data_IF_786735384783
#
_entry.id   IF_786735384783
#
_cell.length_a   1.000
_cell.length_b   1.000
_cell.length_c   1.000
_cell.angle_alpha   90.00
_cell.angle_beta   90.00
_cell.angle_gamma   90.00
#
_symmetry.space_group_name_H-M   'P 1'
#
loop_
_entity.id
_entity.type
_entity.pdbx_description
1 polymer ?
#
# COMPACT_ATOMS: atom_id res chain seq x y z
N UNK A 1 -1.50 6.19 18.18
CA UNK A 1 -2.48 6.11 17.42
C UNK A 1 -3.84 7.22 17.27
N UNK A 2 -4.54 7.38 17.08
CA UNK A 2 -5.45 8.37 17.79
C UNK A 2 -6.88 7.90 17.76
N UNK A 3 -7.42 7.01 17.83
CA UNK A 3 -8.68 6.42 18.18
C UNK A 3 -9.04 5.94 19.36
N UNK A 4 -10.26 5.75 20.53
CA UNK A 4 -10.37 5.67 21.58
C UNK A 4 -10.36 3.73 21.14
N UNK A 5 -9.46 3.54 21.73
CA UNK A 5 -9.67 1.89 22.75
C UNK A 5 -10.55 1.29 22.76
N UNK A 6 -11.20 1.86 23.59
CA UNK A 6 -12.55 1.35 24.82
C UNK A 6 -13.36 1.27 23.84
N UNK A 7 -13.89 2.16 22.60
CA UNK A 7 -14.77 2.13 21.60
C UNK A 7 -14.56 2.15 20.23
N UNK A 8 -13.07 0.73 20.08
CA UNK A 8 -12.72 0.38 18.75
C UNK A 8 -13.98 -0.39 18.17
N UNK A 9 -13.82 -0.07 16.51
CA UNK A 9 -14.40 -0.92 16.13
C UNK A 9 -14.12 -2.63 15.57
N UNK A 10 -14.27 -3.48 15.23
CA UNK A 10 -13.76 -5.34 14.81
C UNK A 10 -12.84 -4.62 13.73
N UNK A 11 -13.11 -3.88 12.59
CA UNK A 11 -12.80 -3.85 11.18
C UNK A 11 -11.85 -2.86 11.31
N UNK A 12 -11.61 -1.77 12.28
CA UNK A 12 -10.46 -0.82 12.97
C UNK A 12 -9.62 -1.16 13.64
N UNK A 13 -9.69 -2.86 14.64
CA UNK A 13 -8.72 -3.19 15.00
C UNK A 13 -8.04 -4.51 13.44
N UNK A 14 -8.96 -4.62 12.87
CA UNK A 14 -7.87 -5.52 11.87
C UNK A 14 -7.14 -5.15 10.97
N UNK A 15 -7.38 -3.28 10.99
CA UNK A 15 -6.77 -2.59 9.83
C UNK A 15 -5.39 -2.50 11.05
N UNK A 16 -5.53 -1.95 11.93
CA UNK A 16 -4.37 -1.21 13.09
C UNK A 16 -3.43 -2.64 13.50
N UNK A 17 -4.11 -3.42 13.39
CA UNK A 17 -3.09 -4.72 14.03
C UNK A 17 -2.54 -6.07 12.67
N UNK A 18 -2.98 -5.12 11.67
CA UNK A 18 -2.01 -5.79 10.90
C UNK A 18 -0.73 -6.04 10.63
N UNK A 19 -0.50 -7.81 10.26
CA UNK A 19 1.18 -7.69 10.58
C UNK A 19 2.30 -7.21 9.48
N UNK A 20 1.40 -7.50 8.33
CA UNK A 20 2.43 -7.28 7.20
C UNK A 20 2.74 -5.57 6.93
N UNK A 21 1.50 -5.04 6.90
CA UNK A 21 1.21 -3.81 6.95
C UNK A 21 2.18 -3.21 8.40
N UNK A 22 2.00 -3.57 9.33
CA UNK A 22 3.05 -3.19 10.57
C UNK A 22 4.79 -3.50 10.23
N UNK A 23 4.85 -4.75 9.31
CA UNK A 23 6.16 -4.70 8.95
C UNK A 23 6.67 -4.46 7.82
N UNK A 24 6.02 -3.81 7.15
CA UNK A 24 6.65 -2.72 5.73
C UNK A 24 6.87 -1.59 6.66
N UNK A 25 6.41 -1.26 7.61
CA UNK A 25 6.58 0.06 8.76
C UNK A 25 7.69 -0.13 9.32
N UNK A 26 8.19 -1.29 9.89
CA UNK A 26 8.89 -1.51 11.19
C UNK A 26 10.45 -1.93 9.89
N UNK A 27 10.55 -1.80 8.46
CA UNK A 27 11.22 -2.29 7.72
C UNK A 27 12.72 -1.81 8.34
N UNK A 28 13.74 -2.64 8.36
CA UNK A 28 15.23 -2.08 9.18
C UNK A 28 15.62 -1.25 8.04
N UNK A 29 15.61 -0.99 7.04
CA UNK A 29 15.96 -0.27 6.01
C UNK A 29 15.54 1.26 5.95
N UNK A 30 14.26 1.31 6.50
CA UNK A 30 14.16 2.57 7.13
C UNK A 30 13.59 4.11 5.60
N UNK A 31 13.44 3.37 4.89
CA UNK A 31 13.03 4.22 3.81
C UNK A 31 11.64 4.46 3.45
N UNK A 32 11.34 5.84 3.48
CA UNK A 32 9.94 6.06 2.77
C UNK A 32 9.80 5.72 1.23
N UNK A 33 8.70 5.43 1.07
CA UNK A 33 8.35 5.51 -0.11
C UNK A 33 8.35 6.80 -1.25
N UNK A 34 8.88 6.84 -2.07
CA UNK A 34 8.33 7.50 -3.23
C UNK A 34 7.86 7.30 -4.41
N UNK A 35 6.92 8.57 -5.16
CA UNK A 35 5.57 8.70 -5.89
C UNK A 35 6.16 8.60 -7.34
N UNK A 36 5.93 7.70 -7.79
CA UNK A 36 6.40 7.81 -9.22
C UNK A 36 5.12 7.99 -10.48
N UNK A 37 4.07 7.70 -9.70
CA UNK A 37 3.05 8.23 -10.92
C UNK A 37 2.02 8.96 -9.93
N UNK A 38 1.49 10.19 -11.13
CA UNK A 38 0.12 10.88 -9.93
C UNK A 38 -0.73 11.44 -11.42
N UNK A 39 -1.57 11.01 -11.61
CA UNK A 39 -3.03 11.44 -12.60
C UNK A 39 -4.07 12.36 -11.54
N UNK A 40 -4.34 13.20 -12.15
CA UNK A 40 -5.31 14.09 -11.49
C UNK A 40 -6.99 14.15 -12.34
N UNK A 41 -6.60 13.32 -13.46
CA UNK A 41 -7.96 13.79 -14.38
C UNK A 41 -8.96 12.63 -14.53
N UNK A 42 -8.88 11.64 -13.12
CA UNK A 42 -9.67 10.45 -13.06
C UNK A 42 -11.13 11.00 -12.57
N UNK A 43 -12.30 9.97 -12.11
CA UNK A 43 -13.22 10.38 -11.65
C UNK A 43 -13.78 11.37 -10.60
N UNK A 44 -14.05 12.48 -10.17
CA UNK A 44 -14.12 12.89 -9.30
C UNK A 44 -15.12 12.24 -7.90
N UNK A 45 -14.44 12.66 -6.87
CA UNK A 45 -15.28 12.03 -5.63
C UNK A 45 -16.39 13.10 -5.21
N UNK A 46 -16.78 13.01 -4.19
CA UNK A 46 -18.28 14.13 -3.32
C UNK A 46 -17.54 15.15 -3.31
N UNK A 47 -16.45 15.92 -2.95
CA UNK A 47 -15.70 16.99 -2.75
C UNK A 47 -15.37 17.53 -4.05
N UNK A 48 -15.36 16.74 -5.15
CA UNK A 48 -14.31 17.43 -6.62
C UNK A 48 -13.35 17.30 -6.69
N UNK A 49 -12.98 16.37 -5.72
CA UNK A 49 -11.34 15.71 -5.63
C UNK A 49 -10.70 14.36 -6.39
N UNK A 50 -9.61 14.39 -7.15
CA UNK A 50 -9.65 13.18 -7.79
C UNK A 50 -7.75 13.39 -8.01
N UNK A 51 -7.32 11.95 -7.46
CA UNK A 51 -6.12 11.23 -7.99
C UNK A 51 -5.88 10.43 -7.80
N UNK A 52 -4.89 9.70 -9.19
CA UNK A 52 -4.41 8.00 -8.80
C UNK A 52 -3.27 8.11 -8.65
N UNK A 53 -2.55 7.29 -7.54
CA UNK A 53 -0.96 7.71 -7.26
C UNK A 53 -0.68 6.09 -7.47
N UNK A 54 0.63 6.03 -7.96
CA UNK A 54 1.64 4.96 -7.28
C UNK A 54 3.06 5.57 -6.69
N UNK A 55 3.14 4.85 -5.85
CA UNK A 55 3.68 4.95 -4.78
C UNK A 55 4.59 3.65 -4.69
N UNK A 56 6.04 3.51 -4.44
CA UNK A 56 7.07 2.77 -4.66
C UNK A 56 8.42 2.95 -3.41
N UNK A 57 9.10 1.52 -3.07
CA UNK A 57 9.77 1.83 -1.87
C UNK A 57 10.64 0.45 -2.26
N UNK A 58 11.41 1.04 -1.92
CA UNK A 58 12.65 -0.94 -1.61
C UNK A 58 12.71 -1.05 -0.36
N UNK A 59 12.72 -2.24 0.29
CA UNK A 59 13.08 -2.59 1.11
C UNK A 59 14.13 -3.27 1.46
N UNK A 60 14.25 -4.14 3.11
CA UNK A 60 15.13 -4.53 3.39
C UNK A 60 15.40 -6.07 2.76
N UNK A 61 16.51 -7.00 2.49
CA UNK A 61 16.82 -7.94 1.96
C UNK A 61 16.12 -7.86 0.39
N UNK A 62 16.10 -6.48 -0.29
CA UNK A 62 15.57 -6.46 -1.54
C UNK A 62 14.24 -6.45 -2.59
N UNK A 63 13.48 -6.90 -2.01
CA UNK A 63 11.80 -6.53 -1.85
C UNK A 63 11.28 -5.20 -2.28
N UNK A 64 10.47 -5.20 -3.05
CA UNK A 64 9.89 -3.59 -3.36
C UNK A 64 8.59 -3.51 -3.08
N UNK A 65 8.22 -3.01 -1.88
CA UNK A 65 6.76 -1.86 -2.10
C UNK A 65 6.06 -1.33 -2.82
N UNK A 66 4.81 -1.98 -3.55
CA UNK A 66 4.21 -1.35 -4.29
C UNK A 66 2.81 -0.75 -3.80
N UNK A 67 2.14 0.63 -4.03
CA UNK A 67 0.61 1.25 -3.52
C UNK A 67 0.42 1.91 -4.86
N UNK A 68 -0.72 0.96 -5.39
CA UNK A 68 -2.10 1.82 -6.19
C UNK A 68 -2.94 2.34 -5.71
N UNK A 69 -2.65 3.27 -5.39
CA UNK A 69 -3.55 4.21 -4.74
C UNK A 69 -4.93 5.07 -5.81
N UNK A 70 -6.38 4.94 -5.25
CA UNK A 70 -7.43 5.35 -5.90
C UNK A 70 -7.84 6.50 -5.23
N UNK A 71 -7.79 7.21 -5.19
CA UNK A 71 -8.83 8.66 -4.32
C UNK A 71 -8.76 9.08 -5.38
N UNK A 72 -9.72 8.58 -6.14
CA UNK A 72 -11.07 9.82 -6.86
C UNK A 72 -12.50 8.97 -6.47
N UNK A 73 -13.65 9.18 -7.38
CA UNK A 73 -14.82 8.83 -6.48
C UNK A 73 -15.38 7.46 -7.07
N UNK A 74 -14.43 6.88 -8.18
CA UNK A 74 -15.15 5.31 -8.94
C UNK A 74 -14.08 4.55 -8.54
N UNK A 75 -14.58 3.64 -8.88
CA UNK A 75 -13.13 2.26 -9.24
C UNK A 75 -12.85 2.79 -10.46
N UNK A 76 -11.64 1.83 -10.28
CA UNK A 76 -10.74 1.99 -12.10
C UNK A 76 -9.40 0.80 -12.00
N UNK A 77 -9.36 0.93 -12.67
CA UNK A 77 -7.83 -0.21 -12.61
C UNK A 77 -6.55 0.60 -13.20
N UNK A 78 -5.89 0.76 -12.00
CA UNK A 78 -4.50 1.06 -11.66
C UNK A 78 -3.51 0.10 -12.49
N UNK A 79 -2.41 0.21 -13.51
CA UNK A 79 -1.22 -0.25 -13.70
C UNK A 79 -0.58 0.25 -13.24
N UNK A 80 0.99 -0.54 -12.93
CA UNK A 80 2.28 -0.20 -13.11
C UNK A 80 3.04 -0.91 -14.00
N UNK A 81 4.48 -0.39 -14.43
CA UNK A 81 5.64 -1.04 -15.18
C UNK A 81 6.58 -1.41 -14.44
N UNK A 82 7.19 -2.48 -14.54
CA UNK A 82 8.48 -2.65 -13.50
C UNK A 82 9.69 -1.55 -14.28
N UNK A 83 9.76 -1.08 -15.04
CA UNK A 83 10.72 0.49 -15.09
C UNK A 83 10.10 1.80 -14.45
N UNK A 84 8.36 1.50 -14.39
CA UNK A 84 7.94 2.93 -13.24
C UNK A 84 8.54 2.64 -12.42
N UNK A 85 8.21 0.91 -11.25
CA UNK A 85 8.30 0.91 -10.34
C UNK A 85 9.54 1.25 -9.60
N UNK A 86 10.80 0.51 -10.79
CA UNK A 86 12.20 1.28 -10.42
C UNK A 86 12.90 2.62 -10.99
N UNK A 87 12.05 2.96 -11.26
CA UNK A 87 12.18 4.49 -12.41
C UNK A 87 13.31 4.96 -10.91
N UNK A 88 13.24 4.82 -9.80
CA UNK A 88 14.79 5.09 -8.81
C UNK A 88 15.93 4.82 -9.20
N UNK A 89 15.71 3.67 -9.60
CA UNK A 89 17.37 2.53 -9.03
C UNK A 89 18.22 3.08 -9.76
N UNK A 90 17.45 3.41 -11.36
CA UNK A 90 18.47 3.34 -12.52
C UNK A 90 17.81 4.22 -13.73
N UNK A 91 18.27 5.37 -14.42
CA UNK A 91 18.04 6.25 -15.26
C UNK A 91 16.90 5.17 -16.22
N UNK A 92 15.84 5.59 -17.38
CA UNK A 92 15.63 4.85 -18.33
C UNK A 92 15.50 3.19 -18.28
N UNK A 93 14.84 3.07 -17.32
CA UNK A 93 14.21 1.63 -17.54
C UNK A 93 15.44 0.44 -17.11
N UNK A 94 16.89 0.93 -17.28
CA UNK A 94 18.20 0.33 -17.08
C UNK A 94 18.41 -0.46 -15.73
N UNK A 95 17.38 -0.66 -14.56
CA UNK A 95 17.78 -1.27 -13.60
C UNK A 95 17.84 -2.24 -13.67
N UNK A 96 18.52 -3.55 -13.27
CA UNK A 96 18.74 -5.09 -13.66
C UNK A 96 17.37 -5.36 -12.87
N UNK A 97 16.90 -5.27 -11.94
CA UNK A 97 15.63 -5.53 -11.39
C UNK A 97 14.07 -5.21 -12.77
N UNK A 98 14.47 -4.34 -13.48
CA UNK A 98 13.27 -4.63 -14.50
C UNK A 98 12.92 -5.92 -15.62
N UNK A 99 14.10 -6.77 -15.07
CA UNK A 99 14.75 -7.95 -16.78
C UNK A 99 14.45 -9.32 -15.62
N UNK A 100 13.89 -9.30 -14.24
CA UNK A 100 13.75 -10.02 -13.11
C UNK A 100 12.16 -10.64 -13.31
N UNK A 101 11.53 -11.74 -12.93
CA UNK A 101 10.72 -12.12 -12.79
C UNK A 101 10.56 -11.64 -11.17
N UNK A 102 9.02 -10.91 -10.92
CA UNK A 102 8.73 -11.07 -9.76
C UNK A 102 7.51 -11.67 -9.16
N UNK A 103 7.31 -12.01 -8.05
CA UNK A 103 6.20 -12.63 -7.13
C UNK A 103 5.63 -11.37 -6.42
N UNK A 104 4.33 -11.72 -6.89
CA UNK A 104 3.61 -10.32 -6.41
C UNK A 104 2.74 -10.89 -5.16
N UNK A 105 2.64 -10.39 -4.13
CA UNK A 105 2.55 -10.77 -2.31
C UNK A 105 1.41 -9.64 -2.28
N UNK A 106 -0.11 -10.24 -2.31
CA UNK A 106 -1.17 -8.58 -1.75
C UNK A 106 -0.80 -8.95 -0.22
N UNK A 107 -0.59 -7.45 0.24
CA UNK A 107 -0.13 -7.62 1.55
C UNK A 107 -1.07 -7.34 2.52
N UNK A 108 -2.48 -7.17 1.83
CA UNK A 108 -4.01 -7.09 2.45
C UNK A 108 -4.26 -8.37 3.14
N UNK A 109 -3.74 -9.53 1.79
CA UNK A 109 -4.23 -10.70 1.93
C UNK A 109 -3.95 -11.30 3.35
N UNK A 110 -5.24 -12.17 4.04
CA UNK A 110 -5.03 -12.89 5.15
C UNK A 110 -4.98 -11.80 6.66
N UNK A 111 -5.94 -11.00 6.07
CA UNK A 111 -5.90 -9.72 7.80
C UNK A 111 -6.88 -10.53 8.94
N UNK A 112 -6.86 -10.37 9.79
CA UNK A 112 -7.69 -11.20 10.85
C UNK A 112 -9.01 -10.82 10.34
N UNK A 113 -9.97 -12.13 10.61
CA UNK A 113 -11.57 -11.67 10.06
C UNK A 113 -11.70 -10.99 11.41
N UNK A 114 -12.94 -10.00 11.03
CA UNK A 114 -13.77 -9.31 11.77
C UNK A 114 -14.89 -10.05 13.05
N UNK A 115 -14.98 -10.94 12.80
CA UNK A 115 -15.35 -12.30 13.80
C UNK A 115 -14.59 -12.10 14.69
N UNK A 116 -13.39 -12.72 14.50
CA UNK A 116 -12.20 -13.12 15.89
C UNK A 116 -11.76 -12.07 16.18
N UNK A 117 -11.81 -10.53 15.19
CA UNK A 117 -11.59 -9.12 15.88
C UNK A 117 -13.09 -9.06 17.07
N UNK A 118 -13.69 -8.97 17.05
CA UNK A 118 -15.07 -9.09 17.83
C UNK A 118 -14.98 -9.72 19.46
N UNK A 119 -14.50 -10.99 18.50
CA UNK A 119 -14.29 -11.61 19.76
C UNK A 119 -13.10 -11.80 20.88
N UNK A 120 -12.13 -10.81 20.39
CA UNK A 120 -10.97 -9.91 21.14
C UNK A 120 -11.55 -8.58 21.75
N UNK A 121 -12.21 -7.84 21.22
CA UNK A 121 -13.02 -6.84 21.74
C UNK A 121 -13.88 -7.34 22.66
N UNK A 122 -14.46 -8.28 22.78
CA UNK A 122 -15.63 -8.69 23.83
C UNK A 122 -15.29 -8.96 24.93
N UNK A 123 -13.97 -9.69 25.13
CA UNK A 123 -13.64 -10.40 26.41
C UNK A 123 -12.69 -9.55 27.73
#
# INVERSE_FOLDING_TARGET
>A
MGDDLHTLSPTALTILNHPAAIAVNQDPKGRSVYLVHHEKDAALDIFGLSSIQVWTGTLYGGDQIVFLLNAGGKDTKISASLEEIFTHDRPEGSAPQVKEEWEVYDLWAKRMDNDVAKKILDA
#
